data_IF_147031007871
#
_entry.id   IF_147031007871
#
_cell.length_a   1.000
_cell.length_b   1.000
_cell.length_c   1.000
_cell.angle_alpha   90.00
_cell.angle_beta   90.00
_cell.angle_gamma   90.00
#
_symmetry.space_group_name_H-M   'P 1'
#
loop_
_entity.id
_entity.type
_entity.pdbx_description
1 polymer ?
#
# COMPACT_ATOMS: atom_id res chain seq x y z
N UNK A 1 45.48 -23.24 37.85
CA UNK A 1 45.37 -22.22 36.95
C UNK A 1 45.05 -22.03 35.63
N UNK A 2 46.18 -23.13 35.16
CA UNK A 2 46.23 -23.42 33.35
C UNK A 2 44.91 -23.66 32.81
N UNK A 3 44.02 -24.87 33.47
CA UNK A 3 42.52 -24.86 32.88
C UNK A 3 41.39 -23.62 32.82
N UNK A 4 42.01 -22.65 33.94
CA UNK A 4 41.01 -21.30 33.84
C UNK A 4 41.65 -20.32 31.88
N UNK A 5 42.71 -20.94 32.19
CA UNK A 5 43.22 -20.21 30.96
C UNK A 5 42.94 -20.76 29.54
N UNK A 6 43.07 -21.94 29.51
CA UNK A 6 42.47 -22.80 28.35
C UNK A 6 41.14 -22.91 28.21
N UNK A 7 40.28 -22.92 29.52
CA UNK A 7 38.55 -22.34 28.77
C UNK A 7 38.42 -21.01 28.24
N UNK A 8 39.11 -19.82 28.64
CA UNK A 8 39.09 -18.58 28.53
C UNK A 8 39.34 -18.44 26.78
N UNK A 9 40.44 -19.53 25.98
CA UNK A 9 41.10 -19.48 24.92
C UNK A 9 39.74 -20.61 23.91
N UNK A 10 39.26 -20.89 24.46
CA UNK A 10 38.20 -21.67 23.55
C UNK A 10 36.97 -20.77 23.33
N UNK A 11 36.44 -19.91 24.67
CA UNK A 11 35.29 -19.12 24.86
C UNK A 11 35.63 -17.60 23.68
N UNK A 12 37.16 -17.58 23.80
CA UNK A 12 37.74 -16.05 22.53
C UNK A 12 37.07 -16.65 20.91
N UNK A 13 37.46 -18.12 20.85
CA UNK A 13 37.60 -18.55 19.56
C UNK A 13 36.01 -18.91 19.16
N UNK A 14 35.32 -19.05 20.52
CA UNK A 14 34.03 -19.68 19.68
C UNK A 14 33.10 -17.54 19.82
N UNK A 15 33.36 -16.66 20.48
CA UNK A 15 32.85 -15.79 20.30
C UNK A 15 33.22 -15.14 18.84
N UNK A 16 34.70 -15.23 18.19
CA UNK A 16 34.60 -15.00 17.12
C UNK A 16 34.16 -15.38 15.78
N UNK A 17 33.75 -16.47 15.70
CA UNK A 17 33.02 -17.22 14.74
C UNK A 17 31.32 -16.71 14.93
N UNK A 18 30.97 -16.04 15.68
CA UNK A 18 29.59 -15.66 16.13
C UNK A 18 29.47 -14.12 15.83
N UNK A 19 30.32 -13.27 15.74
CA UNK A 19 30.64 -12.17 15.53
C UNK A 19 31.67 -12.07 14.06
N UNK A 20 31.41 -12.78 13.13
CA UNK A 20 32.29 -12.79 11.95
C UNK A 20 31.65 -12.18 10.56
N UNK A 21 31.79 -10.94 10.57
CA UNK A 21 31.56 -10.08 9.81
C UNK A 21 30.23 -9.28 10.10
N UNK A 22 30.19 -8.32 9.92
CA UNK A 22 29.06 -7.09 10.29
C UNK A 22 28.82 -7.09 8.54
N UNK A 23 28.70 -8.09 7.95
CA UNK A 23 27.55 -7.94 6.65
C UNK A 23 25.95 -7.19 6.83
N UNK A 24 25.76 -6.83 8.03
CA UNK A 24 24.95 -5.34 7.90
C UNK A 24 25.69 -4.31 7.13
N UNK A 25 25.76 -4.70 5.45
CA UNK A 25 26.40 -4.26 4.64
C UNK A 25 25.67 -2.74 4.88
N UNK A 26 26.58 -1.36 4.47
CA UNK A 26 26.45 -0.09 3.92
C UNK A 26 25.19 -0.24 2.63
N UNK A 27 25.22 -0.87 1.98
CA UNK A 27 23.84 -1.53 0.76
C UNK A 27 22.46 -2.14 1.93
N UNK A 28 22.30 -2.90 2.67
CA UNK A 28 20.97 -3.67 3.34
C UNK A 28 20.65 -2.23 4.17
N UNK A 29 21.68 -1.21 4.86
CA UNK A 29 21.15 0.57 5.21
C UNK A 29 20.63 0.98 4.48
N UNK A 30 21.35 1.22 3.61
CA UNK A 30 20.99 1.74 2.05
C UNK A 30 19.58 2.03 1.79
N UNK A 31 19.38 0.38 1.14
CA UNK A 31 18.23 -0.52 0.75
C UNK A 31 17.28 -0.01 1.25
N UNK A 32 17.19 -0.24 3.06
CA UNK A 32 16.20 0.21 3.84
C UNK A 32 15.84 1.45 3.46
N UNK A 33 16.65 2.16 3.53
CA UNK A 33 16.47 3.76 3.63
C UNK A 33 15.69 4.61 2.54
N UNK A 34 15.93 3.93 1.39
CA UNK A 34 15.69 4.12 0.34
C UNK A 34 14.42 3.67 -0.32
N UNK A 35 14.31 2.40 0.83
CA UNK A 35 12.61 2.11 -0.09
C UNK A 35 11.93 2.61 1.01
N UNK A 36 12.32 2.63 2.30
CA UNK A 36 10.66 3.83 2.87
C UNK A 36 10.99 5.09 2.27
N UNK A 37 11.84 6.06 2.10
CA UNK A 37 11.70 7.31 1.97
C UNK A 37 10.65 6.92 0.73
N UNK A 38 10.91 6.11 -0.43
CA UNK A 38 10.31 6.28 -1.64
C UNK A 38 8.66 5.60 -1.41
N UNK A 39 8.61 4.87 -0.31
CA UNK A 39 7.35 4.80 0.09
C UNK A 39 6.41 5.40 0.62
N UNK A 40 7.28 6.33 1.36
CA UNK A 40 6.51 7.68 2.23
C UNK A 40 6.29 8.67 1.13
N UNK A 41 7.48 8.87 -0.37
CA UNK A 41 7.48 10.13 -1.13
C UNK A 41 5.82 9.23 -1.58
N UNK A 42 5.51 8.25 -2.66
CA UNK A 42 4.26 7.95 -2.75
C UNK A 42 3.36 7.87 -2.11
N UNK A 43 3.08 7.27 -1.02
CA UNK A 43 1.85 7.57 0.19
C UNK A 43 1.95 9.03 0.01
N UNK A 44 2.53 10.21 -0.06
CA UNK A 44 1.91 11.68 0.02
C UNK A 44 1.74 12.15 -1.18
N UNK A 45 2.38 11.54 -2.17
CA UNK A 45 1.81 11.79 -3.64
C UNK A 45 0.09 11.51 -4.00
N UNK A 46 -0.18 9.98 -3.62
CA UNK A 46 -1.66 9.66 -3.70
C UNK A 46 -2.29 10.44 -2.68
N UNK A 47 -2.15 10.67 -1.19
CA UNK A 47 -3.04 11.29 -0.61
C UNK A 47 -2.89 12.56 -1.01
N UNK A 48 -2.17 13.52 -1.03
CA UNK A 48 -1.93 15.32 -2.26
C UNK A 48 -3.00 14.81 -2.79
N UNK A 49 -3.19 13.88 -4.39
CA UNK A 49 -4.18 13.89 -5.23
C UNK A 49 -5.33 13.81 -4.58
N UNK A 50 -5.77 12.66 -3.50
CA UNK A 50 -7.30 12.82 -2.90
C UNK A 50 -7.60 14.31 -2.27
N UNK A 51 -6.94 15.11 -2.20
CA UNK A 51 -7.44 16.84 -1.59
C UNK A 51 -7.41 17.16 -2.67
N UNK A 52 -6.56 17.35 -3.45
CA UNK A 52 -6.47 18.49 -4.51
C UNK A 52 -7.37 18.09 -5.94
N UNK A 53 -7.83 17.04 -5.93
CA UNK A 53 -8.42 16.68 -7.69
C UNK A 53 -9.48 15.75 -7.42
N UNK A 54 -10.38 15.74 -8.60
CA UNK A 54 -11.22 14.76 -8.65
C UNK A 54 -10.72 13.50 -8.73
N UNK A 55 -10.69 12.45 -7.99
CA UNK A 55 -10.16 11.03 -8.21
C UNK A 55 -10.44 10.29 -8.98
N UNK A 56 -11.99 10.74 -9.28
CA UNK A 56 -12.91 9.84 -10.43
C UNK A 56 -13.44 10.85 -11.22
N UNK A 57 -13.86 10.12 -12.54
CA UNK A 57 -14.94 11.09 -13.21
C UNK A 57 -15.91 9.73 -13.45
N UNK A 58 -16.95 10.27 -13.52
CA UNK A 58 -17.70 9.29 -13.51
C UNK A 58 -19.08 10.12 -14.54
N UNK A 59 -19.46 9.41 -14.92
CA UNK A 59 -20.83 9.97 -16.32
C UNK A 59 -22.18 10.18 -15.57
N UNK A 60 -22.41 11.66 -15.86
CA UNK A 60 -23.59 12.59 -14.98
C UNK A 60 -24.30 12.58 -16.20
N UNK A 61 -25.90 13.20 -15.66
CA UNK A 61 -26.65 13.37 -17.00
C UNK A 61 -26.32 14.72 -16.82
N UNK A 62 -26.71 15.35 -17.97
CA UNK A 62 -26.74 16.91 -18.59
C UNK A 62 -27.29 18.06 -17.97
N UNK A 63 -28.00 17.44 -16.76
CA UNK A 63 -29.26 18.44 -16.22
C UNK A 63 -28.62 18.45 -14.48
N UNK A 64 -27.54 18.22 -14.41
CA UNK A 64 -26.54 18.42 -12.95
C UNK A 64 -25.55 19.88 -13.34
N UNK A 65 -26.05 20.71 -12.23
CA UNK A 65 -25.20 21.43 -11.71
C UNK A 65 -23.97 21.32 -11.04
N UNK A 66 -22.83 22.50 -11.58
CA UNK A 66 -21.42 21.93 -11.31
C UNK A 66 -21.32 21.40 -9.44
N UNK A 67 -22.25 21.62 -8.77
CA UNK A 67 -22.52 21.06 -7.39
C UNK A 67 -22.72 19.62 -6.99
N UNK A 68 -23.87 19.42 -7.77
CA UNK A 68 -24.53 17.94 -8.07
C UNK A 68 -23.11 17.25 -8.76
N UNK A 69 -22.81 17.53 -10.13
CA UNK A 69 -21.33 17.03 -10.60
C UNK A 69 -20.59 16.84 -9.44
N UNK A 70 -19.77 17.58 -8.86
CA UNK A 70 -18.55 17.56 -7.47
C UNK A 70 -19.19 16.11 -6.64
N UNK A 71 -20.45 16.31 -5.95
CA UNK A 71 -21.51 15.59 -5.58
C UNK A 71 -21.15 14.17 -5.28
N UNK A 72 -21.21 14.06 -7.02
CA UNK A 72 -21.74 13.10 -7.59
C UNK A 72 -20.36 11.79 -7.38
N UNK A 73 -19.37 12.75 -7.83
CA UNK A 73 -18.03 12.39 -8.23
C UNK A 73 -17.19 11.86 -6.52
N UNK A 74 -17.44 12.66 -5.71
CA UNK A 74 -17.12 11.62 -4.12
C UNK A 74 -17.85 10.60 -4.24
N UNK A 75 -19.29 10.65 -4.56
CA UNK A 75 -20.35 9.52 -4.30
C UNK A 75 -19.78 8.19 -4.95
N UNK A 76 -19.92 8.49 -6.50
CA UNK A 76 -18.62 7.32 -6.96
C UNK A 76 -17.36 7.14 -6.61
N UNK A 77 -16.80 7.45 -5.85
CA UNK A 77 -15.27 6.89 -5.27
C UNK A 77 -15.64 6.50 -3.96
N UNK A 78 -16.74 6.64 -3.04
CA UNK A 78 -16.99 6.20 -1.58
C UNK A 78 -17.67 5.01 -1.87
N UNK A 79 -18.84 4.95 -3.18
CA UNK A 79 -19.58 3.55 -3.38
C UNK A 79 -18.70 3.06 -4.05
N UNK A 80 -18.21 1.53 -4.01
CA UNK A 80 -17.01 0.52 -4.45
C UNK A 80 -17.93 0.31 -6.04
N UNK A 81 -16.90 0.61 -7.20
CA UNK A 81 -17.39 0.38 -8.55
C UNK A 81 -16.79 -0.95 -8.81
N UNK A 82 -17.41 -1.57 -9.71
CA UNK A 82 -17.31 -3.09 -10.50
C UNK A 82 -17.26 -3.13 -11.91
N UNK A 83 -16.58 -3.91 -12.28
CA UNK A 83 -16.19 -3.91 -13.88
C UNK A 83 -17.59 -4.82 -14.34
N UNK A 84 -18.44 -4.61 -15.57
CA UNK A 84 -18.77 -5.09 -16.75
C UNK A 84 -18.50 -5.09 -17.61
N UNK A 85 -18.45 -6.12 -18.38
CA UNK A 85 -18.07 -6.33 -20.16
C UNK A 85 -19.02 -5.50 -20.87
N UNK A 86 -18.83 -5.10 -21.71
CA UNK A 86 -19.65 -4.36 -22.89
C UNK A 86 -21.05 -5.39 -23.35
N UNK A 87 -20.48 -6.62 -23.48
CA UNK A 87 -21.97 -7.77 -23.77
C UNK A 87 -22.82 -8.50 -22.62
N UNK A 88 -22.08 -7.99 -21.58
CA UNK A 88 -22.99 -8.47 -20.57
C UNK A 88 -24.33 -7.10 -20.25
N UNK A 89 -25.32 -7.58 -19.88
CA UNK A 89 -26.37 -7.58 -19.65
C UNK A 89 -26.49 -6.41 -18.12
N UNK A 90 -26.48 -4.71 -17.42
CA UNK A 90 -26.38 -4.76 -16.12
C UNK A 90 -27.32 -5.44 -15.34
N UNK A 91 -26.26 -6.33 -14.06
CA UNK A 91 -27.47 -7.15 -13.38
C UNK A 91 -28.36 -6.72 -12.31
N UNK A 92 -29.20 -6.63 -12.61
CA UNK A 92 -30.75 -6.52 -11.73
C UNK A 92 -30.83 -7.15 -10.39
N UNK A 93 -31.32 -6.15 -9.19
CA UNK A 93 -31.50 -6.46 -8.18
C UNK A 93 -30.87 -7.95 -7.27
N UNK A 94 -31.84 -8.96 -8.10
CA UNK A 94 -31.68 -10.14 -8.29
C UNK A 94 -30.37 -10.79 -7.91
N UNK A 95 -29.29 -10.13 -8.90
CA UNK A 95 -27.89 -10.89 -9.08
C UNK A 95 -26.85 -9.80 -8.33
N UNK A 96 -27.40 -9.37 -7.14
CA UNK A 96 -26.57 -8.12 -6.40
C UNK A 96 -25.34 -8.89 -6.23
N UNK A 97 -25.65 -10.62 -5.71
CA UNK A 97 -24.11 -11.09 -5.04
C UNK A 97 -23.27 -10.87 -5.99
N UNK A 98 -23.66 -11.42 -7.84
CA UNK A 98 -22.17 -11.19 -8.10
C UNK A 98 -21.44 -9.67 -8.64
N UNK A 99 -22.92 -8.58 -7.98
CA UNK A 99 -21.64 -6.92 -8.28
C UNK A 99 -20.46 -6.83 -6.94
N UNK A 100 -21.11 -8.05 -5.88
CA UNK A 100 -20.38 -7.52 -4.84
C UNK A 100 -18.94 -8.45 -4.76
N UNK A 101 -19.22 -9.15 -5.68
CA UNK A 101 -17.77 -10.41 -6.20
C UNK A 101 -16.92 -9.77 -6.98
N UNK A 102 -17.62 -9.03 -7.58
CA UNK A 102 -16.46 -7.97 -8.75
C UNK A 102 -16.11 -6.44 -8.31
N UNK A 103 -16.31 -5.99 -6.88
CA UNK A 103 -16.67 -4.47 -6.76
C UNK A 103 -14.88 -4.76 -6.06
N UNK A 104 -14.55 -3.49 -6.72
CA UNK A 104 -12.68 -3.20 -6.39
C UNK A 104 -12.60 -1.86 -5.04
N UNK A 105 -12.07 -2.21 -4.31
CA UNK A 105 -12.07 -1.74 -2.73
C UNK A 105 -10.70 -0.61 -2.87
N UNK A 106 -9.57 -1.61 -3.68
CA UNK A 106 -8.45 -1.32 -3.03
C UNK A 106 -7.68 0.08 -3.25
N UNK A 107 -8.35 1.29 -3.98
CA UNK A 107 -8.18 1.93 -3.96
C UNK A 107 -8.12 2.95 -3.33
N UNK A 108 -8.92 2.95 -2.36
CA UNK A 108 -9.21 3.59 -1.27
C UNK A 108 -8.34 3.74 0.21
N UNK A 109 -8.26 2.19 0.09
CA UNK A 109 -6.76 1.93 1.26
C UNK A 109 -5.58 1.97 1.15
N UNK A 110 -5.13 1.83 0.07
CA UNK A 110 -3.63 2.18 -0.78
C UNK A 110 -3.01 3.11 -0.53
N UNK A 111 -3.07 4.09 0.10
CA UNK A 111 -2.09 5.35 0.44
C UNK A 111 -2.03 4.92 2.14
N UNK A 112 -3.10 4.62 2.65
CA UNK A 112 -3.38 4.09 4.44
C UNK A 112 -1.99 3.11 4.06
N UNK A 113 -2.15 1.97 3.47
CA UNK A 113 -1.57 0.85 3.31
C UNK A 113 0.32 1.20 2.86
N UNK A 114 0.70 1.88 2.12
CA UNK A 114 1.59 2.24 2.15
C UNK A 114 2.48 3.03 2.94
N UNK A 115 1.28 4.02 3.27
CA UNK A 115 2.22 4.56 5.04
C UNK A 115 2.49 3.63 5.81
N UNK A 116 1.53 2.62 6.04
CA UNK A 116 1.78 1.84 7.54
C UNK A 116 3.11 0.52 7.05
N UNK A 117 2.82 0.67 5.44
CA UNK A 117 4.36 -0.57 5.46
C UNK A 117 5.69 0.48 5.20
N UNK A 118 5.41 1.42 5.27
CA UNK A 118 6.96 2.44 5.18
C UNK A 118 7.43 2.31 6.47
#
# INVERSE_FOLDING_TARGET
MADVIHRISELSHTRHSWFGCSDDDACNRLNHRHTVLMLLIFSAILTSRLFISDVIICWTPGEFTGNFVSYTRHYCYVTNTYYISMNETIPTLSNSHMRRKRSIYYYQWLPILLAFQS
#
